data_IF_015058983916
#
_entry.id   IF_015058983916
#
_cell.length_a   1.000
_cell.length_b   1.000
_cell.length_c   1.000
_cell.angle_alpha   90.00
_cell.angle_beta   90.00
_cell.angle_gamma   90.00
#
_symmetry.space_group_name_H-M   'P 1'
#
loop_
_entity.id
_entity.type
_entity.pdbx_description
1 polymer ?
#
# COMPACT_ATOMS: atom_id res chain seq x y z
N UNK A 1 29.43 -31.98 -13.89
CA UNK A 1 28.13 -31.99 -13.06
C UNK A 1 28.58 -30.57 -12.19
N UNK A 2 27.73 -29.61 -12.44
CA UNK A 2 27.79 -28.46 -12.00
C UNK A 2 26.58 -28.07 -10.56
N UNK A 3 28.00 -27.32 -9.86
CA UNK A 3 28.01 -27.06 -8.34
C UNK A 3 26.65 -26.09 -7.84
N UNK A 4 25.56 -27.23 -7.89
CA UNK A 4 23.82 -25.91 -7.08
C UNK A 4 24.56 -25.29 -5.65
N UNK A 5 25.17 -24.37 -5.80
CA UNK A 5 25.27 -23.13 -4.89
C UNK A 5 24.29 -23.61 -3.94
N UNK A 6 24.72 -23.95 -3.05
CA UNK A 6 23.44 -24.47 -1.48
C UNK A 6 23.29 -23.04 -0.98
N UNK A 7 22.07 -22.31 -1.67
CA UNK A 7 21.56 -20.94 -1.02
C UNK A 7 21.42 -20.97 0.40
N UNK A 8 22.43 -19.91 0.88
CA UNK A 8 22.79 -20.02 2.29
C UNK A 8 21.98 -19.72 3.12
N UNK A 9 21.47 -20.75 4.26
CA UNK A 9 20.66 -20.39 5.25
C UNK A 9 19.96 -19.08 5.72
N UNK A 10 19.05 -18.93 5.59
CA UNK A 10 18.70 -17.24 5.93
C UNK A 10 19.15 -17.10 7.53
N UNK A 11 19.80 -16.25 7.52
CA UNK A 11 20.50 -15.77 9.19
C UNK A 11 19.17 -15.28 9.98
N UNK A 12 19.37 -14.59 11.15
CA UNK A 12 18.31 -14.44 12.06
C UNK A 12 18.34 -13.10 11.62
N UNK A 13 18.89 -12.15 11.43
CA UNK A 13 18.54 -10.98 10.54
C UNK A 13 17.77 -11.48 9.17
N UNK A 14 17.99 -11.78 8.55
CA UNK A 14 17.10 -12.41 7.40
C UNK A 14 15.99 -11.98 7.87
N UNK A 15 15.52 -12.90 8.57
CA UNK A 15 14.28 -13.11 9.53
C UNK A 15 13.64 -12.09 10.42
N UNK A 16 14.25 -11.17 10.57
CA UNK A 16 14.25 -9.63 11.51
C UNK A 16 13.54 -8.89 10.63
N UNK A 17 14.24 -8.76 9.62
CA UNK A 17 13.94 -8.19 8.10
C UNK A 17 12.32 -8.62 7.46
N UNK A 18 12.53 -9.68 7.22
CA UNK A 18 11.01 -10.61 6.92
C UNK A 18 9.98 -9.97 8.20
N UNK A 19 9.95 -10.03 9.42
CA UNK A 19 8.71 -9.85 10.27
C UNK A 19 8.53 -8.48 10.44
N UNK A 20 9.61 -7.11 10.06
CA UNK A 20 9.80 -5.70 10.55
C UNK A 20 9.21 -5.24 9.11
N UNK A 21 8.69 -5.74 7.94
CA UNK A 21 8.25 -5.30 6.29
C UNK A 21 7.11 -5.03 6.97
N UNK A 22 5.98 -5.76 6.94
CA UNK A 22 4.62 -5.53 7.80
C UNK A 22 5.06 -4.68 8.48
N UNK A 23 5.16 -4.62 9.78
CA UNK A 23 5.42 -3.38 11.16
C UNK A 23 5.48 -2.10 10.08
N UNK A 24 6.61 -2.10 9.31
CA UNK A 24 6.95 -0.60 8.83
C UNK A 24 5.88 -0.23 8.15
N UNK A 25 5.22 -0.95 6.92
CA UNK A 25 4.17 -0.91 6.28
C UNK A 25 2.69 -0.30 6.95
N UNK A 26 2.79 -0.48 7.82
CA UNK A 26 1.44 -0.95 8.83
C UNK A 26 1.34 0.68 9.54
N UNK A 27 2.53 0.94 10.39
CA UNK A 27 3.24 2.03 10.47
C UNK A 27 2.59 3.20 9.48
N UNK A 28 2.66 3.27 8.27
CA UNK A 28 2.44 4.14 7.66
C UNK A 28 0.97 4.75 8.10
N UNK A 29 -0.05 3.96 7.89
CA UNK A 29 -1.60 4.17 8.48
C UNK A 29 -1.90 5.26 9.86
N UNK A 30 -0.82 4.44 10.74
CA UNK A 30 -0.59 5.03 12.23
C UNK A 30 -0.18 6.29 12.13
N UNK A 31 1.42 6.22 11.74
CA UNK A 31 1.50 7.99 11.37
C UNK A 31 0.52 9.12 10.67
N UNK A 32 -0.07 8.21 9.50
CA UNK A 32 -0.98 8.63 8.56
C UNK A 32 -1.83 9.68 9.50
N UNK A 33 -2.65 8.80 10.17
CA UNK A 33 -3.95 9.12 11.01
C UNK A 33 -3.34 9.98 12.26
N UNK A 34 -1.58 9.84 12.88
CA UNK A 34 -1.50 10.69 13.96
C UNK A 34 -1.08 12.02 13.39
N UNK A 35 -1.09 12.26 12.03
CA UNK A 35 -0.51 13.65 11.04
C UNK A 35 -1.70 14.18 10.78
N UNK A 36 -3.18 13.69 10.88
CA UNK A 36 -4.58 14.13 10.28
C UNK A 36 -4.55 15.27 11.52
N UNK A 37 -5.20 16.55 11.02
CA UNK A 37 -5.50 17.45 11.53
C UNK A 37 -4.34 18.58 12.15
N UNK A 38 -3.40 17.81 11.97
CA UNK A 38 -1.85 19.00 12.03
C UNK A 38 -1.28 19.04 10.85
N UNK A 39 -1.01 18.85 9.66
CA UNK A 39 -0.49 18.59 8.06
C UNK A 39 -1.96 18.59 7.14
N UNK A 40 -2.24 19.08 6.37
CA UNK A 40 -2.88 18.64 4.72
C UNK A 40 -2.22 17.42 4.59
N UNK A 41 -3.61 16.61 4.03
CA UNK A 41 -3.04 15.80 3.65
C UNK A 41 -2.53 15.26 2.18
N UNK A 42 -2.76 15.73 1.14
CA UNK A 42 -1.69 16.02 0.07
C UNK A 42 -0.66 16.75 0.23
N UNK A 43 -0.49 17.81 1.06
CA UNK A 43 1.26 18.13 1.30
C UNK A 43 1.78 17.15 2.13
N UNK A 44 1.32 16.48 3.03
CA UNK A 44 2.19 15.25 3.89
C UNK A 44 2.15 14.47 2.91
N UNK A 45 1.61 13.88 2.25
CA UNK A 45 1.91 12.90 0.76
C UNK A 45 3.00 13.49 0.11
N UNK A 46 2.93 15.06 -0.29
CA UNK A 46 4.13 15.37 -1.58
C UNK A 46 5.05 15.50 -0.45
N UNK A 47 5.13 16.27 0.25
CA UNK A 47 6.78 16.09 1.49
C UNK A 47 7.34 14.47 2.05
N UNK A 48 6.60 13.85 2.03
CA UNK A 48 6.45 12.37 1.87
C UNK A 48 7.54 12.20 0.57
N UNK A 49 6.61 11.89 -0.36
CA UNK A 49 7.14 11.27 -1.81
C UNK A 49 8.61 12.33 -2.39
N UNK A 50 8.44 13.40 -1.91
CA UNK A 50 9.52 14.64 -2.64
C UNK A 50 10.76 14.24 -1.26
N UNK A 51 10.61 13.95 -0.02
CA UNK A 51 11.66 13.90 0.93
C UNK A 51 12.78 12.07 0.90
N UNK A 52 11.24 11.04 0.26
CA UNK A 52 12.12 10.14 -0.04
C UNK A 52 12.79 9.86 -1.50
N UNK A 53 12.43 10.87 -2.38
CA UNK A 53 12.85 11.09 -3.64
C UNK A 53 14.50 11.73 -3.14
N UNK A 54 14.29 12.63 -2.75
CA UNK A 54 15.80 13.15 -2.16
C UNK A 54 16.96 12.21 -2.01
N UNK A 55 16.12 11.17 -1.33
CA UNK A 55 17.17 10.38 0.09
C UNK A 55 17.52 9.39 -0.93
N UNK A 56 16.42 9.01 -1.72
CA UNK A 56 17.06 7.84 -2.77
C UNK A 56 17.95 7.96 -4.46
N UNK A 57 18.05 9.44 -4.36
CA UNK A 57 18.19 10.78 -5.26
C UNK A 57 19.85 9.72 -5.67
N UNK A 58 20.60 9.54 -4.88
CA UNK A 58 22.18 9.22 -4.90
C UNK A 58 21.78 7.67 -6.04
N UNK A 59 21.09 7.09 -5.63
CA UNK A 59 20.76 5.74 -6.42
C UNK A 59 20.43 6.00 -7.70
N UNK A 60 19.58 6.52 -7.92
CA UNK A 60 18.68 6.86 -9.31
C UNK A 60 19.84 7.88 -10.21
N UNK A 61 20.92 8.22 -9.22
CA UNK A 61 22.04 9.25 -10.11
C UNK A 61 22.77 8.12 -10.66
N UNK A 62 23.23 7.14 -10.03
CA UNK A 62 24.19 6.03 -10.07
C UNK A 62 23.84 5.37 -11.45
N UNK A 63 22.21 4.84 -11.09
CA UNK A 63 21.62 4.86 -12.86
C UNK A 63 21.19 5.38 -14.49
N UNK A 64 21.73 6.94 -13.91
CA UNK A 64 20.99 7.86 -14.34
C UNK A 64 21.07 7.85 -16.22
N UNK A 65 21.87 6.74 -17.05
CA UNK A 65 21.19 6.73 -18.38
C UNK A 65 20.28 5.42 -18.37
N UNK A 66 20.04 4.65 -17.77
CA UNK A 66 18.94 3.97 -17.79
C UNK A 66 17.79 5.00 -17.36
N UNK A 67 17.62 4.85 -15.88
CA UNK A 67 16.33 6.27 -15.45
C UNK A 67 16.11 7.39 -16.85
N UNK A 68 16.94 8.16 -17.41
CA UNK A 68 16.33 8.85 -18.66
C UNK A 68 15.87 8.36 -19.58
N UNK A 69 16.92 7.36 -19.77
CA UNK A 69 16.05 6.18 -20.80
C UNK A 69 14.80 5.93 -20.28
N UNK A 70 14.33 4.91 -19.41
CA UNK A 70 13.19 4.82 -18.98
C UNK A 70 11.79 6.24 -19.20
N UNK A 71 12.36 7.42 -18.26
CA UNK A 71 11.39 7.91 -17.96
C UNK A 71 11.62 8.74 -19.69
N UNK A 72 12.16 9.02 -20.61
CA UNK A 72 12.14 9.52 -21.54
C UNK A 72 11.02 8.47 -22.61
N UNK A 73 10.99 7.29 -22.73
CA UNK A 73 10.85 5.97 -23.69
C UNK A 73 9.19 6.08 -22.95
N UNK A 74 9.10 5.85 -21.88
CA UNK A 74 7.77 5.76 -20.93
C UNK A 74 7.39 6.87 -19.74
N UNK A 75 6.92 7.88 -20.16
CA UNK A 75 6.97 9.28 -19.82
C UNK A 75 5.15 8.92 -19.09
N UNK A 76 4.36 8.59 -19.93
CA UNK A 76 3.03 8.62 -19.93
C UNK A 76 2.89 7.56 -18.43
N UNK A 77 3.86 5.98 -18.72
CA UNK A 77 3.59 5.18 -17.86
C UNK A 77 3.87 5.81 -16.28
N UNK A 78 5.18 5.83 -16.21
CA UNK A 78 6.08 6.59 -15.33
C UNK A 78 4.98 7.47 -14.76
N UNK A 79 4.72 8.72 -14.61
CA UNK A 79 3.48 9.47 -14.63
C UNK A 79 2.37 8.71 -14.08
N UNK A 80 1.69 7.87 -14.58
CA UNK A 80 0.47 6.83 -14.55
C UNK A 80 0.76 6.44 -13.21
N UNK A 81 1.95 5.70 -12.80
CA UNK A 81 2.14 5.18 -11.66
C UNK A 81 2.32 5.99 -10.67
N UNK A 82 3.13 7.29 -10.86
CA UNK A 82 3.14 8.12 -9.53
C UNK A 82 2.22 8.33 -9.25
N UNK A 83 1.01 8.61 -10.16
CA UNK A 83 -0.42 9.28 -9.47
C UNK A 83 -1.01 8.43 -9.13
N UNK A 84 -1.09 6.60 -9.38
CA UNK A 84 -2.43 5.75 -8.96
C UNK A 84 -1.10 5.14 -7.60
N UNK A 85 0.52 5.07 -7.75
CA UNK A 85 0.74 4.86 -6.41
C UNK A 85 1.21 5.75 -5.13
N UNK A 86 1.52 6.63 -5.71
CA UNK A 86 1.68 7.67 -4.79
C UNK A 86 0.75 8.71 -4.69
N UNK A 87 0.01 9.42 -5.40
CA UNK A 87 -0.97 9.67 -5.37
C UNK A 87 -2.51 9.62 -5.08
N UNK A 88 -3.11 8.62 -5.09
CA UNK A 88 -4.25 8.12 -4.80
C UNK A 88 -3.95 7.29 -3.69
N UNK A 89 -3.03 6.42 -3.98
CA UNK A 89 -2.65 5.80 -2.54
C UNK A 89 -1.64 5.85 -1.61
N UNK A 90 -1.46 7.45 -1.90
CA UNK A 90 -0.76 8.15 -1.04
C UNK A 90 -1.76 9.42 0.00
N UNK A 91 -1.69 10.23 -1.18
CA UNK A 91 -2.41 11.64 -0.54
C UNK A 91 -3.88 11.25 -0.34
N UNK A 92 -4.61 10.50 -1.58
CA UNK A 92 -6.09 10.54 -1.35
C UNK A 92 -6.58 9.19 -0.16
N UNK A 93 -5.38 8.29 -0.05
CA UNK A 93 -5.41 7.79 1.42
C UNK A 93 -5.42 8.18 2.76
N UNK A 94 -4.46 9.04 2.82
CA UNK A 94 -4.41 10.27 3.28
C UNK A 94 -5.59 11.20 3.77
N UNK A 95 -6.10 11.51 2.82
CA UNK A 95 -7.48 12.70 2.83
C UNK A 95 -8.43 11.78 3.69
N UNK A 96 -8.70 10.15 3.00
CA UNK A 96 -9.64 9.17 3.34
C UNK A 96 -9.72 9.01 5.10
N UNK A 97 -8.46 8.70 5.31
CA UNK A 97 -8.14 8.70 6.76
C UNK A 97 -8.29 9.74 7.84
N UNK A 98 -8.90 10.99 7.16
CA UNK A 98 -9.64 12.15 8.03
C UNK A 98 -11.39 11.79 8.14
N UNK A 99 -11.56 11.04 7.33
CA UNK A 99 -13.21 10.93 7.11
C UNK A 99 -12.91 9.02 7.76
N UNK A 100 -12.41 8.52 8.22
CA UNK A 100 -12.38 6.87 8.51
C UNK A 100 -11.30 6.64 9.69
N UNK A 101 -11.55 5.58 10.18
CA UNK A 101 -10.54 4.70 11.07
C UNK A 101 -9.55 4.12 10.65
N UNK A 102 -8.46 3.89 11.16
CA UNK A 102 -7.12 3.14 10.72
C UNK A 102 -7.34 1.80 10.28
N UNK A 103 -7.92 1.46 11.64
CA UNK A 103 -8.87 -0.18 11.27
C UNK A 103 -9.38 -0.25 10.23
N UNK A 104 -11.02 0.23 9.93
CA UNK A 104 -11.63 0.37 9.24
C UNK A 104 -10.95 0.25 7.70
N UNK A 105 -10.06 1.40 7.33
CA UNK A 105 -9.06 1.82 6.10
C UNK A 105 -8.51 0.76 5.55
N UNK A 106 -7.58 0.25 7.02
CA UNK A 106 -6.70 -1.24 6.70
C UNK A 106 -7.44 -2.14 5.86
N UNK A 107 -8.25 -2.89 6.42
CA UNK A 107 -9.54 -3.80 6.29
C UNK A 107 -10.30 -3.75 4.79
N UNK A 108 -10.43 -2.61 4.05
CA UNK A 108 -10.61 -2.45 3.40
C UNK A 108 -9.84 -2.09 2.12
N UNK A 109 -8.38 -1.48 2.37
CA UNK A 109 -7.55 -1.48 1.70
C UNK A 109 -7.07 -2.80 1.27
N UNK A 110 -7.29 -4.18 2.37
CA UNK A 110 -6.80 -4.96 2.20
C UNK A 110 -7.59 -5.86 0.87
N UNK A 111 -8.36 -5.66 0.24
CA UNK A 111 -9.11 -5.85 -0.70
C UNK A 111 -8.49 -5.65 -1.95
N UNK A 112 -7.89 -4.80 -2.35
CA UNK A 112 -6.56 -4.50 -3.54
C UNK A 112 -5.79 -5.57 -4.02
N UNK A 113 -6.11 -6.67 -3.46
CA UNK A 113 -5.37 -7.91 -4.16
C UNK A 113 -6.26 -8.64 -4.60
N UNK A 114 -7.70 -8.79 -3.95
CA UNK A 114 -9.09 -9.02 -4.74
C UNK A 114 -9.29 -8.26 -5.83
N UNK A 115 -9.00 -7.14 -6.13
CA UNK A 115 -8.65 -6.21 -7.19
C UNK A 115 -7.92 -6.29 -8.77
N UNK A 116 -6.73 -7.03 -7.85
CA UNK A 116 -5.69 -7.24 -8.51
C UNK A 116 -5.57 -8.54 -9.56
N UNK A 117 -6.62 -9.48 -9.08
CA UNK A 117 -7.23 -11.23 -9.76
C UNK A 117 -8.19 -10.66 -10.52
N UNK A 118 -9.26 -10.07 -10.08
CA UNK A 118 -10.24 -9.23 -10.86
C UNK A 118 -10.19 -8.43 -12.32
N UNK A 119 -9.18 -7.48 -12.07
CA UNK A 119 -8.63 -7.09 -13.13
C UNK A 119 -7.66 -7.67 -13.69
N UNK A 120 -7.23 -9.07 -13.31
CA UNK A 120 -6.05 -10.03 -14.75
C UNK A 120 -7.45 -10.74 -15.12
N UNK A 121 -8.32 -10.86 -14.15
CA UNK A 121 -9.12 -11.23 -15.58
C UNK A 121 -9.99 -10.37 -16.55
N UNK A 122 -10.33 -9.35 -16.19
CA UNK A 122 -10.92 -8.44 -16.96
C UNK A 122 -10.34 -7.67 -18.24
N UNK A 123 -8.73 -7.59 -17.75
CA UNK A 123 -7.68 -6.61 -18.32
C UNK A 123 -6.95 -7.72 -19.36
N UNK A 124 -6.63 -8.84 -18.76
CA UNK A 124 -5.62 -9.99 -18.98
C UNK A 124 -5.90 -11.11 -19.58
N UNK A 125 -7.47 -11.40 -19.32
CA UNK A 125 -8.04 -12.48 -19.89
C UNK A 125 -7.95 -13.80 -19.24
N UNK A 126 -6.86 -13.80 -17.87
CA UNK A 126 -6.89 -14.76 -16.89
C UNK A 126 -8.14 -15.33 -16.74
N UNK A 127 -8.42 -16.60 -16.60
CA UNK A 127 -9.57 -17.64 -16.00
C UNK A 127 -9.60 -17.28 -14.38
N UNK A 128 -10.91 -17.21 -14.16
CA UNK A 128 -11.13 -17.00 -12.48
C UNK A 128 -11.47 -18.47 -12.56
N UNK A 129 -10.98 -19.22 -11.43
CA UNK A 129 -11.07 -20.27 -10.48
C UNK A 129 -12.64 -20.04 -9.31
N UNK A 130 -13.57 -21.04 -9.64
CA UNK A 130 -14.27 -20.68 -8.66
C UNK A 130 -13.77 -20.70 -7.03
N UNK A 131 -13.00 -21.19 -6.73
CA UNK A 131 -12.23 -20.99 -4.81
C UNK A 131 -12.20 -19.40 -4.90
N UNK A 132 -11.07 -18.89 -6.28
CA UNK A 132 -11.13 -17.63 -6.36
C UNK A 132 -12.33 -16.96 -6.62
N UNK A 133 -13.39 -17.23 -6.75
CA UNK A 133 -14.70 -16.43 -7.01
C UNK A 133 -15.60 -16.39 -5.31
N UNK A 134 -15.45 -17.70 -4.88
CA UNK A 134 -15.67 -17.86 -3.42
C UNK A 134 -14.91 -16.90 -2.45
N UNK A 135 -13.95 -16.84 -2.82
CA UNK A 135 -12.91 -16.25 -1.82
C UNK A 135 -13.38 -14.56 -1.51
N UNK A 136 -13.32 -14.87 -2.84
CA UNK A 136 -13.75 -13.01 -3.54
C UNK A 136 -14.87 -12.40 -2.72
N UNK A 137 -15.96 -13.47 -2.70
CA UNK A 137 -17.55 -13.51 -2.41
C UNK A 137 -17.65 -13.25 -0.51
N UNK A 138 -16.74 -13.77 -0.18
CA UNK A 138 -16.47 -14.05 1.35
C UNK A 138 -15.71 -12.75 1.54
N UNK A 139 -14.85 -11.95 1.00
CA UNK A 139 -13.71 -11.05 1.54
C UNK A 139 -14.98 -9.60 1.15
N UNK A 140 -15.58 -9.53 0.39
CA UNK A 140 -16.48 -8.29 -0.04
C UNK A 140 -17.28 -8.34 1.04
N UNK A 141 -17.73 -9.62 1.54
CA UNK A 141 -18.96 -9.56 2.41
C UNK A 141 -18.05 -9.18 3.32
N UNK A 142 -17.42 -9.43 4.05
CA UNK A 142 -16.38 -8.52 5.11
C UNK A 142 -15.64 -7.54 5.41
N UNK A 143 -15.84 -6.73 3.97
CA UNK A 143 -15.69 -5.28 3.60
C UNK A 143 -16.94 -4.73 4.01
N UNK A 144 -17.95 -5.37 3.69
CA UNK A 144 -19.50 -4.75 3.86
C UNK A 144 -20.09 -4.92 5.48
N UNK A 145 -19.86 -5.75 5.64
CA UNK A 145 -19.71 -5.29 7.16
C UNK A 145 -18.61 -4.25 7.82
N UNK A 146 -17.50 -4.42 7.68
CA UNK A 146 -16.78 -3.53 8.22
C UNK A 146 -17.72 -1.81 8.13
N UNK A 147 -18.03 -1.91 6.57
CA UNK A 147 -18.42 -0.45 6.01
C UNK A 147 -19.61 0.04 6.95
N UNK A 148 -20.81 -0.96 7.10
CA UNK A 148 -22.18 -1.12 7.25
C UNK A 148 -21.82 -1.08 9.02
N UNK A 149 -20.57 -0.99 9.66
CA UNK A 149 -20.49 -0.92 11.03
C UNK A 149 -21.73 -2.58 11.70
N UNK A 150 -21.60 -3.25 11.16
CA UNK A 150 -22.72 -3.97 11.32
C UNK A 150 -24.28 -3.56 11.91
N UNK A 151 -24.68 -2.54 11.07
CA UNK A 151 -25.96 -2.16 11.04
C UNK A 151 -26.15 -2.51 9.70
N UNK A 152 -27.24 -3.07 9.39
CA UNK A 152 -27.78 -3.13 7.88
C UNK A 152 -28.98 -2.05 7.56
N UNK A 153 -29.38 -1.16 9.01
CA UNK A 153 -30.32 -0.19 8.35
C UNK A 153 -29.55 0.93 7.45
N UNK A 154 -28.26 1.23 8.07
CA UNK A 154 -27.24 1.94 7.09
C UNK A 154 -27.23 1.72 5.91
N UNK A 155 -27.10 0.95 5.57
CA UNK A 155 -27.65 0.03 3.92
C UNK A 155 -28.78 0.77 3.21
N UNK A 156 -29.45 1.10 4.03
CA UNK A 156 -30.97 1.35 3.57
C UNK A 156 -31.30 3.19 3.35
N UNK A 157 -30.00 3.73 4.36
CA UNK A 157 -30.04 5.26 4.17
C UNK A 157 -29.34 5.49 3.53
N UNK A 158 -28.45 5.15 2.77
CA UNK A 158 -27.45 5.36 1.80
C UNK A 158 -26.08 6.35 2.39
N UNK A 159 -26.13 6.11 3.68
CA UNK A 159 -25.15 6.69 4.60
C UNK A 159 -23.93 6.21 4.52
N UNK A 160 -23.00 6.18 3.41
CA UNK A 160 -22.05 5.35 3.67
C UNK A 160 -20.96 6.60 3.89
N UNK A 161 -19.75 5.96 4.89
CA UNK A 161 -18.78 7.02 5.08
C UNK A 161 -18.04 7.18 3.63
N UNK A 162 -17.70 8.53 3.68
CA UNK A 162 -16.87 8.70 2.14
C UNK A 162 -15.39 8.37 1.94
N UNK A 163 -14.96 8.55 3.69
CA UNK A 163 -13.35 7.97 3.58
C UNK A 163 -13.22 7.02 2.89
N UNK A 164 -14.47 5.73 3.85
CA UNK A 164 -14.34 4.14 3.26
C UNK A 164 -14.44 3.71 1.94
N UNK A 165 -15.08 4.78 1.04
CA UNK A 165 -15.17 5.00 -0.67
C UNK A 165 -14.27 5.57 -0.47
N UNK A 166 -13.31 6.05 -0.52
CA UNK A 166 -12.11 6.88 -0.84
C UNK A 166 -10.59 5.73 -0.39
N UNK A 167 -10.82 5.16 0.87
CA UNK A 167 -9.64 3.81 0.59
C UNK A 167 -10.77 2.64 -0.30
N UNK A 168 -11.58 2.38 -0.93
CA UNK A 168 -12.00 1.34 -1.78
C UNK A 168 -11.57 1.66 -3.09
N UNK A 169 -11.44 3.55 -3.43
CA UNK A 169 -10.98 3.53 -4.61
C UNK A 169 -9.26 3.41 -4.72
N UNK A 170 -8.46 3.90 -3.47
CA UNK A 170 -7.41 3.56 -3.56
C UNK A 170 -6.75 2.06 -3.51
N UNK A 171 -8.21 1.32 -2.80
CA UNK A 171 -7.32 -0.37 -2.81
C UNK A 171 -7.23 -1.20 -4.54
N UNK A 172 -8.17 -0.17 -5.54
CA UNK A 172 -8.57 -0.32 -7.24
C UNK A 172 -6.88 0.17 -7.52
N UNK A 173 -7.30 1.76 -7.21
CA UNK A 173 -5.59 2.09 -8.10
C UNK A 173 -4.49 1.39 -7.51
N UNK A 174 -4.28 0.90 -6.70
CA UNK A 174 -3.62 -0.16 -5.67
C UNK A 174 -3.22 -1.30 -6.81
N UNK A 175 -4.39 -1.59 -7.16
CA UNK A 175 -4.73 -2.59 -7.81
C UNK A 175 -4.07 -2.81 -9.76
N UNK A 176 -4.52 -1.38 -9.87
CA UNK A 176 -4.11 -1.16 -11.38
C UNK A 176 -2.49 -1.06 -11.62
N UNK A 177 -1.71 -0.45 -10.76
CA UNK A 177 -0.45 0.07 -10.01
C UNK A 177 0.05 -1.37 -10.32
N UNK A 178 -0.31 -1.91 -9.50
CA UNK A 178 0.24 -3.72 -9.17
C UNK A 178 0.17 -3.82 -10.54
N UNK A 179 -0.24 -4.28 -11.52
CA UNK A 179 -0.50 -4.51 -12.97
C UNK A 179 0.23 -3.88 -13.83
N UNK A 180 0.32 -2.44 -13.53
CA UNK A 180 1.16 -1.54 -14.26
C UNK A 180 2.54 -1.97 -14.74
N UNK A 181 2.99 -2.32 -13.07
CA UNK A 181 4.35 -2.88 -12.49
C UNK A 181 4.90 -3.73 -13.74
N UNK A 182 4.02 -4.52 -14.01
CA UNK A 182 4.46 -5.55 -14.88
C UNK A 182 4.94 -5.00 -16.21
N UNK A 183 4.34 -3.94 -16.73
CA UNK A 183 4.97 -3.75 -17.78
C UNK A 183 6.79 -4.25 -18.61
N UNK A 184 7.12 -4.49 -19.68
CA UNK A 184 8.01 -4.75 -19.67
C UNK A 184 9.00 -3.74 -19.18
N UNK A 185 9.02 -2.88 -19.73
CA UNK A 185 9.80 -1.61 -19.70
C UNK A 185 10.02 -0.87 -17.84
N UNK A 186 8.77 -1.40 -17.40
CA UNK A 186 8.51 -0.84 -15.87
C UNK A 186 9.84 -1.98 -15.48
N UNK A 187 9.34 -3.76 -15.59
CA UNK A 187 9.92 -4.52 -14.77
C UNK A 187 11.61 -4.71 -15.06
N UNK A 188 12.01 -3.92 -16.23
CA UNK A 188 13.20 -4.26 -16.95
C UNK A 188 13.97 -2.82 -15.68
N UNK A 189 13.24 -2.15 -14.96
CA UNK A 189 14.02 -1.17 -14.06
C UNK A 189 14.84 -1.80 -12.79
N UNK A 190 16.14 -1.37 -12.56
CA UNK A 190 16.09 -2.10 -11.02
C UNK A 190 15.54 -1.22 -10.05
N UNK A 191 15.37 -2.55 -9.31
CA UNK A 191 13.86 -1.88 -7.34
C UNK A 191 14.38 -0.51 -7.44
N UNK A 192 15.24 -0.41 -6.71
CA UNK A 192 15.52 1.08 -6.01
C UNK A 192 15.63 2.27 -6.65
N UNK A 193 16.31 2.44 -7.98
CA UNK A 193 15.99 3.61 -9.04
C UNK A 193 14.47 3.73 -9.63
N UNK A 194 14.10 2.48 -9.65
CA UNK A 194 12.36 2.73 -9.96
C UNK A 194 11.96 3.02 -8.72
N UNK A 195 11.62 2.48 -7.39
CA UNK A 195 11.01 3.18 -6.35
C UNK A 195 11.38 5.32 -6.21
N UNK A 196 12.61 5.18 -6.55
CA UNK A 196 13.05 6.73 -6.48
C UNK A 196 12.17 7.30 -7.84
N UNK A 197 12.47 7.23 -8.98
CA UNK A 197 11.76 7.62 -10.06
C UNK A 197 9.86 8.19 -9.98
N UNK A 198 9.00 6.23 -9.10
CA UNK A 198 7.70 6.56 -8.86
C UNK A 198 8.01 7.39 -7.58
N UNK A 199 8.76 7.73 -6.48
CA UNK A 199 8.96 8.75 -5.84
C UNK A 199 8.52 10.09 -6.35
N UNK A 200 9.29 10.42 -6.89
CA UNK A 200 9.81 11.60 -7.61
C UNK A 200 8.13 11.75 -8.71
N UNK A 201 7.81 11.14 -9.38
CA UNK A 201 6.51 11.09 -10.04
C UNK A 201 5.43 11.32 -9.56
N UNK A 202 5.61 10.75 -8.51
CA UNK A 202 3.73 10.42 -7.51
C UNK A 202 4.27 12.46 -6.64
N UNK A 203 5.34 12.97 -6.43
CA UNK A 203 5.49 14.11 -6.04
C UNK A 203 5.52 15.71 -6.88
N UNK A 204 5.59 15.15 -8.06
CA UNK A 204 5.20 16.07 -9.58
C UNK A 204 3.28 16.10 -9.50
N UNK A 205 3.18 14.81 -9.16
CA UNK A 205 1.81 14.38 -9.43
C UNK A 205 1.11 15.14 -8.23
N UNK A 206 1.45 14.85 -7.25
CA UNK A 206 1.02 15.87 -5.92
C UNK A 206 1.01 17.33 -5.60
N UNK A 207 2.10 18.16 -6.57
CA UNK A 207 2.26 18.93 -6.22
C UNK A 207 1.31 20.08 -6.81
N UNK A 208 0.25 20.00 -7.69
CA UNK A 208 -0.89 20.73 -8.08
C UNK A 208 -1.86 20.39 -6.50
N UNK A 209 -2.19 19.20 -6.28
CA UNK A 209 -3.55 19.28 -5.00
C UNK A 209 -2.64 20.05 -3.93
N UNK A 210 -1.26 19.37 -3.28
CA UNK A 210 -0.60 20.15 -2.27
C UNK A 210 -0.66 21.82 -2.24
N UNK A 211 -0.24 22.26 -3.08
CA UNK A 211 -0.14 23.95 -3.83
C UNK A 211 -1.74 24.04 -3.28
N UNK A 212 -2.52 23.43 -4.11
CA UNK A 212 -3.80 24.11 -3.42
C UNK A 212 -4.12 24.05 -2.14
N UNK A 213 -4.23 23.06 -1.41
CA UNK A 213 -4.00 23.21 -0.32
C UNK A 213 -3.65 24.15 0.19
N UNK A 214 -1.80 24.54 -0.04
CA UNK A 214 -1.15 25.71 0.95
C UNK A 214 -2.11 26.82 0.51
N UNK A 215 -2.73 27.17 -0.69
CA UNK A 215 -2.97 28.25 -1.32
C UNK A 215 -4.48 28.72 -0.29
N UNK A 216 -5.25 27.75 -0.11
CA UNK A 216 -6.46 27.83 0.77
C UNK A 216 -6.68 27.29 2.13
N UNK A 217 -5.18 27.93 2.86
CA UNK A 217 -5.20 27.97 4.05
C UNK A 217 -4.71 26.54 4.52
N UNK A 218 -5.01 25.01 3.83
CA UNK A 218 -3.84 24.27 4.37
C UNK A 218 -3.18 24.13 5.34
N UNK A 219 -3.23 23.12 6.73
CA UNK A 219 -2.37 23.21 7.59
C UNK A 219 -0.99 22.74 6.89
N UNK A 220 0.40 23.77 7.56
CA UNK A 220 1.54 23.20 7.19
C UNK A 220 2.52 22.53 8.49
N UNK A 221 3.41 21.97 8.35
CA UNK A 221 4.11 21.23 9.54
C UNK A 221 5.04 23.13 10.25
N UNK A 222 4.27 22.87 11.51
CA UNK A 222 4.58 24.10 11.88
C UNK A 222 5.66 23.94 13.14
N UNK A 223 5.71 22.85 13.59
CA UNK A 223 5.98 21.84 14.95
C UNK A 223 7.33 21.55 15.28
N UNK A 224 8.16 20.85 15.60
CA UNK A 224 9.09 19.80 15.68
C UNK A 224 8.34 18.85 15.41
N UNK A 225 7.32 18.83 16.38
CA UNK A 225 6.92 17.46 16.07
C UNK A 225 6.35 16.94 15.08
N UNK A 226 6.05 18.07 14.36
CA UNK A 226 4.91 17.67 12.99
C UNK A 226 6.13 16.91 11.83
N UNK A 227 7.16 17.64 11.91
CA UNK A 227 8.26 17.22 10.96
C UNK A 227 9.26 15.55 11.56
N UNK A 228 9.18 15.53 13.00
CA UNK A 228 9.51 14.50 13.35
C UNK A 228 8.66 13.44 12.70
N UNK A 229 7.49 13.32 13.27
CA UNK A 229 6.27 12.57 12.44
C UNK A 229 6.45 12.06 10.75
N UNK A 230 6.44 13.82 10.56
CA UNK A 230 7.06 13.31 8.57
C UNK A 230 8.32 12.71 8.05
N UNK A 231 9.66 12.99 9.25
CA UNK A 231 10.78 12.21 9.35
C UNK A 231 10.26 10.58 9.21
N UNK A 232 9.58 10.42 10.42
CA UNK A 232 8.86 8.97 10.80
C UNK A 232 8.77 8.18 9.18
N UNK A 233 7.62 8.94 9.13
CA UNK A 233 7.15 8.36 7.97
C UNK A 233 8.40 8.49 6.07
N UNK A 234 9.01 9.16 6.05
CA UNK A 234 9.60 9.06 5.23
C UNK A 234 10.52 7.72 5.75
N UNK A 235 11.51 7.84 6.82
CA UNK A 235 12.13 6.61 6.52
C UNK A 235 11.60 5.31 7.34
N UNK A 236 10.62 5.54 7.93
CA UNK A 236 9.76 3.88 8.41
C UNK A 236 8.67 3.46 7.67
N UNK A 237 7.71 4.33 7.05
CA UNK A 237 6.70 4.09 6.42
C UNK A 237 6.81 3.59 4.97
N UNK A 238 8.50 4.75 4.45
CA UNK A 238 8.22 4.75 2.63
C UNK A 238 9.58 3.42 2.77
N UNK A 239 11.13 4.11 3.22
CA UNK A 239 12.20 3.78 3.04
C UNK A 239 12.63 2.49 3.41
N UNK A 240 12.25 2.36 4.49
CA UNK A 240 12.45 0.90 5.54
C UNK A 240 12.02 -0.02 5.23
N UNK A 241 10.41 -0.03 5.02
CA UNK A 241 9.61 -0.83 4.66
C UNK A 241 9.87 -1.09 3.32
N UNK A 242 10.28 -0.57 2.21
CA UNK A 242 10.45 -0.69 0.85
C UNK A 242 11.84 -1.44 1.23
N UNK A 243 12.77 -1.22 1.96
CA UNK A 243 14.08 -2.20 2.23
C UNK A 243 14.12 -3.66 2.22
N UNK A 244 13.30 -3.29 3.94
CA UNK A 244 13.02 -4.92 4.08
C UNK A 244 12.10 -5.13 3.06
N UNK A 245 11.21 -4.92 2.43
CA UNK A 245 9.92 -5.82 1.41
C UNK A 245 11.39 -6.36 0.49
N UNK A 246 12.23 -5.58 0.07
CA UNK A 246 13.19 -6.12 -1.79
C UNK A 246 14.02 -6.70 -0.80
N UNK A 247 14.70 -6.81 0.75
CA UNK A 247 15.26 -8.02 1.23
C UNK A 247 14.80 -9.24 0.93
N UNK A 248 13.75 -8.81 1.86
CA UNK A 248 12.59 -10.58 1.95
C UNK A 248 12.72 -10.98 0.38
N UNK A 249 12.13 -10.37 -0.78
CA UNK A 249 12.28 -10.93 -1.97
C UNK A 249 13.76 -11.07 -2.13
N UNK A 250 14.81 -11.01 -2.23
CA UNK A 250 15.94 -11.14 -2.81
C UNK A 250 16.47 -12.45 -1.69
N UNK A 251 15.81 -12.69 -0.54
CA UNK A 251 16.40 -13.73 0.62
C UNK A 251 15.83 -15.08 0.26
N UNK A 252 14.66 -14.66 0.49
CA UNK A 252 13.20 -15.74 0.97
C UNK A 252 12.37 -16.13 -0.43
N UNK A 253 12.62 -15.51 -1.68
CA UNK A 253 11.93 -15.47 -2.59
C UNK A 253 10.91 -14.12 -2.86
N UNK A 254 10.13 -14.10 -4.29
CA UNK A 254 8.68 -13.17 -4.14
C UNK A 254 7.42 -13.78 -3.78
N UNK A 255 7.59 -15.55 -3.37
CA UNK A 255 6.11 -16.01 -2.92
C UNK A 255 6.31 -15.93 -1.00
N UNK A 256 7.42 -16.28 -0.70
CA UNK A 256 7.60 -16.04 0.67
C UNK A 256 7.21 -14.31 1.23
N UNK A 257 8.14 -13.61 0.55
CA UNK A 257 8.28 -12.10 0.74
C UNK A 257 6.59 -11.58 0.40
N UNK A 258 5.59 -11.96 -0.53
CA UNK A 258 4.40 -12.30 -0.55
C UNK A 258 3.52 -12.23 0.57
N UNK A 259 4.31 -13.31 1.19
CA UNK A 259 2.96 -13.95 2.67
C UNK A 259 3.36 -12.45 3.46
N UNK A 260 4.16 -11.83 3.42
CA UNK A 260 4.28 -10.51 4.61
C UNK A 260 3.49 -9.83 4.60
N UNK A 261 3.09 -9.37 2.93
CA UNK A 261 1.53 -8.63 3.24
C UNK A 261 0.19 -8.74 3.73
N UNK A 262 0.03 -10.22 3.44
CA UNK A 262 -1.07 -10.97 4.64
C UNK A 262 -0.98 -10.39 5.81
N UNK A 263 0.66 -10.07 6.21
CA UNK A 263 0.56 -9.74 7.91
C UNK A 263 0.40 -8.51 7.97
N UNK A 264 0.10 -7.45 7.37
CA UNK A 264 -0.09 -6.29 7.22
C UNK A 264 -1.97 -6.29 8.15
N UNK A 265 -2.51 -6.28 7.74
CA UNK A 265 -4.22 -5.98 8.30
C UNK A 265 -3.99 -6.42 9.46
N UNK A 266 -3.81 -7.62 10.29
CA UNK A 266 -3.71 -7.65 11.70
C UNK A 266 -2.50 -6.84 12.58
N UNK A 267 -1.86 -6.55 11.84
CA UNK A 267 -0.36 -5.72 12.46
C UNK A 267 -0.60 -4.33 12.27
N UNK A 268 -1.43 -3.67 11.42
CA UNK A 268 -2.07 -2.69 11.25
C UNK A 268 -3.17 -2.26 12.66
N UNK A 269 -4.16 -2.91 12.49
CA UNK A 269 -5.29 -3.17 13.70
C UNK A 269 -4.60 -3.03 15.09
N UNK A 270 -3.85 -3.88 15.29
CA UNK A 270 -3.03 -3.92 16.57
C UNK A 270 -2.35 -2.57 17.23
N UNK A 271 -1.66 -2.25 16.14
CA UNK A 271 -0.89 -0.59 16.24
C UNK A 271 -2.31 0.14 15.91
N UNK A 272 -3.09 0.27 15.70
CA UNK A 272 -4.22 1.66 15.91
C UNK A 272 -4.89 1.07 17.31
N UNK A 273 -5.35 -0.03 17.19
CA UNK A 273 -6.04 -0.14 18.94
C UNK A 273 -4.94 0.38 19.98
N UNK A 274 -3.36 0.29 20.00
CA UNK A 274 -2.59 0.02 21.05
C UNK A 274 -1.94 1.91 20.82
N UNK A 275 -1.66 2.06 19.89
CA UNK A 275 -0.85 3.51 19.62
C UNK A 275 -2.27 4.74 19.35
N UNK A 276 -3.26 4.21 19.11
CA UNK A 276 -4.43 5.49 18.22
C UNK A 276 -5.15 5.41 19.28
N UNK A 277 -5.30 4.42 20.03
CA UNK A 277 -6.00 4.02 21.13
C UNK A 277 -7.95 3.62 20.37
N UNK A 278 -7.90 3.48 19.07
CA UNK A 278 -9.04 3.08 18.35
C UNK A 278 -9.89 2.08 18.97
N UNK A 279 -11.34 1.56 19.51
CA UNK A 279 -12.02 0.43 20.05
C UNK A 279 -11.94 -0.40 18.75
N UNK A 280 -11.87 -1.97 19.56
CA UNK A 280 -11.86 -2.78 19.22
C UNK A 280 -13.64 -3.72 18.86
N UNK A 281 -13.96 -3.14 18.36
CA UNK A 281 -15.61 -3.49 17.78
C UNK A 281 -15.51 -5.25 17.32
N UNK A 282 -16.70 -5.78 17.80
CA UNK A 282 -17.40 -6.93 16.57
C UNK A 282 -17.29 -6.90 15.54
N UNK A 283 -17.69 -5.74 15.05
CA UNK A 283 -17.82 -5.74 13.28
C UNK A 283 -16.46 -5.73 12.46
N UNK A 284 -15.05 -5.01 13.35
CA UNK A 284 -14.04 -5.60 13.32
C UNK A 284 -13.27 -6.89 13.19
N UNK A 285 -13.85 -7.54 13.99
CA UNK A 285 -13.60 -8.98 14.48
C UNK A 285 -14.00 -9.76 13.50
N UNK A 286 -15.50 -9.86 13.21
CA UNK A 286 -16.26 -10.26 11.92
C UNK A 286 -15.59 -10.22 10.74
N UNK A 287 -15.40 -9.09 10.11
CA UNK A 287 -14.46 -8.22 9.14
C UNK A 287 -12.97 -8.94 8.67
N UNK A 288 -12.05 -8.99 9.73
CA UNK A 288 -11.00 -9.54 9.77
C UNK A 288 -11.26 -10.93 9.20
N UNK A 289 -12.17 -11.90 10.12
CA UNK A 289 -12.18 -13.18 9.73
C UNK A 289 -12.72 -13.56 8.33
N UNK A 290 -13.58 -12.79 7.72
CA UNK A 290 -14.10 -12.73 6.94
C UNK A 290 -13.11 -12.70 5.47
N UNK A 291 -12.19 -10.94 5.57
CA UNK A 291 -11.54 -10.64 4.08
C UNK A 291 -10.30 -11.38 4.57
N UNK A 292 -9.92 -11.80 5.77
CA UNK A 292 -8.51 -12.64 5.52
C UNK A 292 -8.92 -14.13 5.12
N UNK A 293 -10.06 -14.76 5.34
CA UNK A 293 -10.45 -16.30 5.12
C UNK A 293 -10.84 -15.98 3.53
N UNK A 294 -11.74 -15.22 3.32
CA UNK A 294 -11.80 -15.02 1.42
C UNK A 294 -10.59 -14.40 0.96
N UNK A 295 -9.39 -13.93 1.59
CA UNK A 295 -8.20 -13.74 0.90
C UNK A 295 -7.58 -14.92 0.57
N UNK A 296 -7.21 -15.51 1.46
CA UNK A 296 -6.64 -16.71 1.71
C UNK A 296 -6.95 -17.97 0.81
N UNK A 297 -8.52 -18.28 0.96
CA UNK A 297 -8.90 -19.15 0.32
C UNK A 297 -9.32 -18.87 -1.46
N UNK A 298 -8.89 -17.01 -1.83
CA UNK A 298 -9.00 -16.78 -3.17
C UNK A 298 -7.41 -17.20 -3.73
N UNK A 299 -6.34 -16.68 -2.66
CA UNK A 299 -4.59 -17.39 -3.22
C UNK A 299 -4.40 -18.58 -2.60
N UNK A 300 -4.90 -19.53 -2.13
CA UNK A 300 -5.12 -20.79 -1.98
C UNK A 300 -3.67 -21.41 -3.06
N UNK A 301 -2.84 -21.94 -3.10
CA UNK A 301 -2.27 -22.71 -3.94
C UNK A 301 -3.31 -23.99 -4.46
N UNK A 302 -3.08 -24.09 -5.67
CA UNK A 302 -3.93 -25.47 -6.29
C UNK A 302 -2.72 -26.63 -5.48
N UNK A 303 -3.98 -27.51 -4.88
CA UNK A 303 -3.27 -28.88 -4.69
C UNK A 303 -3.53 -29.30 -5.90
N UNK A 304 -2.15 -29.98 -6.43
CA UNK A 304 -2.12 -30.96 -7.84
C UNK A 304 -2.44 -32.02 -7.27
N UNK A 305 -3.81 -32.23 -8.02
CA UNK A 305 -3.88 -33.96 -7.51
C UNK A 305 -3.15 -34.70 -8.81
N UNK A 306 -2.21 -35.24 -8.08
CA UNK A 306 -1.47 -36.43 -8.92
C UNK A 306 -2.21 -37.33 -8.75
#
# INVERSE_FOLDING_TARGET
MTDRSKAAQPRALDWLLYFLAPVFFSSNLIFGRGITGEIAPFTTAFLRWIGSAIIIFPFVYAERRTCLTFVRQHTAIWLVLGFLGMGICGGFVYWALTLTTASNATLIYTTSSLFIILLQWLLQGRRIRPGELLGMAIAFSGVAVIVLKGDWAAAKSLTFNIGDLGILVAAIAFALYSLLLRHPGVAAMPPLPLFGLLAFSGAIVLLPPAFYEVVTGGLLPDSASDWTKLAGIIAFASLAAFYCFQHAVRVFGPAMAGVTLYLMPPTSIIMAVILLGERFETYHAVGIVLVMGGLMLATAPIKRRS
#
